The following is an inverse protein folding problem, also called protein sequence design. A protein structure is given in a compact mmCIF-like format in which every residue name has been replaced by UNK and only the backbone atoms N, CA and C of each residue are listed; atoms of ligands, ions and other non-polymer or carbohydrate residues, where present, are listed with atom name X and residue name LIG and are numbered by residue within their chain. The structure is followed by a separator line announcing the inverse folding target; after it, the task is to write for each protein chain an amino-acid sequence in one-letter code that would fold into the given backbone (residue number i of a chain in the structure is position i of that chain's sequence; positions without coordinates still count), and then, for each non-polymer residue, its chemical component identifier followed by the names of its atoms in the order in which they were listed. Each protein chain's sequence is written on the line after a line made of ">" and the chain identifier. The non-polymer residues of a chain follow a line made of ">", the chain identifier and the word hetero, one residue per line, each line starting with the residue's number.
data_IF_311001930519
#
_entry.id   IF_311001930519
#
_cell.length_a   1.000
_cell.length_b   1.000
_cell.length_c   1.000
_cell.angle_alpha   90.00
_cell.angle_beta   90.00
_cell.angle_gamma   90.00
#
_symmetry.space_group_name_H-M   'P 1'
#
loop_
_entity.id
_entity.type
_entity.pdbx_description
1 polymer ?
#
# COMPACT_ATOMS: atom_id res chain seq x y z
N UNK A 1 13.85 -15.71 -14.38
CA UNK A 1 13.06 -15.16 -13.21
C UNK A 1 14.28 -14.14 -12.74
N UNK A 2 13.98 -12.52 -12.52
CA UNK A 2 15.32 -11.81 -12.22
C UNK A 2 14.94 -10.70 -11.09
N UNK A 3 16.22 -10.66 -10.76
CA UNK A 3 16.02 -9.69 -9.78
C UNK A 3 16.10 -8.00 -10.48
N UNK A 4 15.54 -6.81 -9.99
CA UNK A 4 15.55 -5.48 -10.28
C UNK A 4 16.15 -4.50 -9.59
N UNK A 5 16.96 -4.06 -9.91
CA UNK A 5 17.57 -3.18 -9.07
C UNK A 5 18.01 -1.48 -10.02
N UNK A 6 17.35 -0.86 -9.03
CA UNK A 6 16.87 0.98 -8.76
C UNK A 6 18.32 1.57 -8.15
N UNK A 7 19.56 2.06 -9.09
CA UNK A 7 20.56 2.84 -8.24
C UNK A 7 20.18 4.02 -8.81
N UNK A 8 20.13 5.28 -7.50
CA UNK A 8 19.82 6.53 -7.85
C UNK A 8 19.53 7.15 -8.85
N UNK A 9 17.85 6.50 -9.24
CA UNK A 9 17.20 6.70 -10.43
C UNK A 9 16.62 8.30 -9.61
N UNK A 10 16.65 8.88 -10.92
CA UNK A 10 16.22 11.13 -10.88
C UNK A 10 15.06 10.59 -12.15
N UNK A 11 13.75 11.12 -12.31
CA UNK A 11 13.14 11.88 -13.17
C UNK A 11 13.26 13.19 -13.14
N UNK A 12 13.74 14.01 -14.52
CA UNK A 12 12.94 15.37 -14.52
C UNK A 12 12.30 15.65 -15.66
N UNK A 13 11.24 16.42 -15.56
CA UNK A 13 10.66 16.80 -16.72
C UNK A 13 10.64 18.44 -16.45
N UNK A 14 11.14 18.84 -17.21
CA UNK A 14 11.82 20.13 -17.63
C UNK A 14 12.01 20.56 -16.01
N UNK A 15 11.80 21.54 -15.34
CA UNK A 15 12.22 22.11 -14.33
C UNK A 15 11.50 21.12 -12.84
N UNK A 16 10.81 19.90 -13.16
CA UNK A 16 10.04 19.45 -12.20
C UNK A 16 10.85 18.34 -11.89
N UNK A 17 11.23 17.33 -10.80
CA UNK A 17 11.69 16.30 -10.30
C UNK A 17 10.79 15.44 -9.97
N UNK A 18 10.45 14.81 -10.78
CA UNK A 18 9.56 13.50 -10.25
C UNK A 18 9.82 12.42 -9.70
N UNK A 19 10.92 12.22 -9.35
CA UNK A 19 11.46 11.08 -8.96
C UNK A 19 12.91 11.56 -8.72
N UNK A 20 13.28 11.61 -7.15
CA UNK A 20 14.47 12.34 -6.47
C UNK A 20 15.12 11.29 -6.20
N UNK A 21 16.47 10.38 -6.96
CA UNK A 21 17.55 9.77 -6.75
C UNK A 21 17.18 8.46 -5.66
N UNK A 22 16.31 7.36 -6.62
CA UNK A 22 15.97 6.37 -5.63
C UNK A 22 16.69 5.31 -5.75
N UNK A 23 16.91 4.38 -4.55
CA UNK A 23 17.64 3.00 -4.67
C UNK A 23 16.20 2.18 -4.20
N UNK A 24 16.14 1.05 -5.16
CA UNK A 24 15.64 0.21 -4.54
C UNK A 24 15.75 -1.56 -5.21
N UNK A 25 16.10 -1.95 -4.47
CA UNK A 25 16.62 -3.54 -5.16
C UNK A 25 15.61 -4.72 -4.88
N UNK A 26 14.60 -5.25 -6.15
CA UNK A 26 14.03 -6.30 -6.05
C UNK A 26 14.43 -7.26 -5.86
N UNK A 27 13.78 -8.65 -5.04
CA UNK A 27 14.91 -9.42 -5.05
C UNK A 27 14.49 -10.71 -6.10
N UNK A 28 14.37 -11.88 -6.63
CA UNK A 28 13.71 -12.73 -7.82
C UNK A 28 12.77 -13.04 -6.99
N UNK A 29 11.35 -13.27 -7.57
CA UNK A 29 10.05 -14.18 -7.52
C UNK A 29 9.63 -12.66 -6.02
N UNK A 30 10.26 -11.63 -5.86
CA UNK A 30 9.81 -11.06 -4.69
C UNK A 30 7.81 -10.19 -5.31
N UNK A 31 7.13 -9.42 -4.72
CA UNK A 31 5.95 -9.25 -4.93
C UNK A 31 6.20 -7.81 -4.17
N UNK A 32 6.45 -6.65 -4.70
CA UNK A 32 7.13 -5.31 -4.34
C UNK A 32 6.03 -4.66 -5.16
N UNK A 33 5.29 -3.94 -4.05
CA UNK A 33 4.24 -2.59 -4.24
C UNK A 33 4.89 -1.42 -3.86
N UNK A 34 4.53 -0.24 -5.02
CA UNK A 34 4.44 1.01 -4.83
C UNK A 34 3.45 1.99 -4.44
N UNK A 35 3.37 2.41 -3.04
CA UNK A 35 2.13 2.79 -2.96
C UNK A 35 2.84 5.05 -1.89
N UNK A 36 1.36 5.50 -2.04
CA UNK A 36 2.12 6.88 -2.43
C UNK A 36 1.00 7.43 -2.24
N UNK A 37 0.96 9.11 -2.22
CA UNK A 37 -0.33 9.84 -2.99
C UNK A 37 -0.13 10.09 -4.13
N UNK A 38 -1.16 10.40 -5.43
CA UNK A 38 -1.31 11.22 -6.56
C UNK A 38 0.44 11.99 -6.74
N UNK A 39 0.87 11.49 -7.41
CA UNK A 39 1.90 12.34 -8.32
C UNK A 39 3.53 12.03 -7.81
N UNK A 40 3.65 11.30 -6.50
CA UNK A 40 4.62 10.97 -5.89
C UNK A 40 5.67 10.13 -6.20
N UNK A 41 5.38 9.92 -7.82
CA UNK A 41 6.62 9.23 -8.83
C UNK A 41 6.15 7.62 -8.96
N UNK A 42 5.50 7.09 -8.64
CA UNK A 42 5.04 5.53 -8.38
C UNK A 42 5.39 5.22 -10.25
N UNK A 43 4.00 5.25 -10.78
CA UNK A 43 4.10 5.08 -12.33
C UNK A 43 5.41 5.66 -12.76
N UNK A 44 5.80 6.98 -12.67
CA UNK A 44 6.65 7.31 -13.19
C UNK A 44 8.10 5.98 -13.04
N UNK A 45 8.36 5.66 -11.92
CA UNK A 45 9.12 4.80 -11.53
C UNK A 45 8.95 3.53 -12.34
N UNK A 46 7.38 2.79 -12.24
CA UNK A 46 7.15 1.69 -13.11
C UNK A 46 7.49 1.63 -14.80
N UNK A 47 7.24 3.28 -14.92
CA UNK A 47 7.36 3.47 -16.54
C UNK A 47 8.69 3.31 -16.58
N UNK A 48 9.62 3.72 -16.12
CA UNK A 48 11.18 3.84 -16.07
C UNK A 48 11.87 2.63 -16.04
N UNK A 49 11.39 1.36 -15.32
CA UNK A 49 11.34 -0.40 -15.40
C UNK A 49 10.87 -0.61 -16.67
N UNK A 50 9.93 -0.12 -17.33
CA UNK A 50 9.42 -0.56 -18.28
C UNK A 50 10.05 -0.30 -19.53
N UNK A 51 11.09 0.58 -19.45
CA UNK A 51 11.50 1.44 -20.54
C UNK A 51 10.53 2.26 -21.55
N UNK A 52 9.18 2.28 -20.84
CA UNK A 52 8.31 3.34 -21.17
C UNK A 52 8.91 4.85 -21.16
N UNK A 53 9.70 5.47 -20.17
CA UNK A 53 10.12 6.74 -20.19
C UNK A 53 11.41 6.18 -19.40
N UNK A 54 12.45 7.60 -20.23
CA UNK A 54 13.66 7.36 -19.94
C UNK A 54 14.01 7.48 -18.42
N UNK A 55 15.22 7.33 -17.76
CA UNK A 55 15.51 7.99 -16.96
C UNK A 55 16.64 9.55 -17.06
N UNK A 56 16.59 10.18 -16.48
CA UNK A 56 17.38 11.52 -16.33
C UNK A 56 18.70 11.12 -15.83
N UNK A 57 19.01 10.12 -14.27
CA UNK A 57 20.48 9.80 -13.98
C UNK A 57 19.65 8.38 -12.99
N UNK A 58 21.31 7.96 -12.86
CA UNK A 58 20.94 6.32 -11.90
C UNK A 58 20.80 5.57 -13.41
N UNK A 59 21.24 3.93 -12.52
CA UNK A 59 21.02 2.92 -13.44
C UNK A 59 20.01 1.99 -12.80
N UNK A 60 19.05 1.33 -14.01
CA UNK A 60 18.22 -0.01 -13.99
C UNK A 60 18.52 -0.98 -14.19
N UNK A 61 18.49 -2.02 -13.37
CA UNK A 61 19.21 -3.34 -14.01
C UNK A 61 18.05 -4.28 -14.03
N UNK A 62 18.09 -5.50 -14.73
CA UNK A 62 16.94 -6.65 -14.72
C UNK A 62 18.10 -7.82 -14.92
N UNK A 63 18.19 -8.70 -13.95
CA UNK A 63 18.60 -9.78 -14.34
C UNK A 63 19.89 -9.86 -13.94
N UNK A 64 20.49 -8.69 -13.33
CA UNK A 64 22.17 -8.34 -13.52
C UNK A 64 22.57 -7.39 -14.88
N UNK A 65 22.04 -7.27 -15.98
CA UNK A 65 21.64 -6.40 -17.08
C UNK A 65 21.65 -4.60 -16.89
N UNK A 66 22.60 -3.89 -16.96
CA UNK A 66 21.69 -2.46 -17.16
C UNK A 66 20.64 -2.15 -18.60
N UNK A 67 19.72 -1.82 -18.78
CA UNK A 67 18.55 -1.75 -18.80
C UNK A 67 18.37 -0.32 -20.02
N UNK A 68 18.86 0.56 -19.04
CA UNK A 68 18.52 1.80 -19.46
C UNK A 68 18.56 2.49 -21.37
N UNK A 69 19.19 2.02 -22.19
CA UNK A 69 19.34 2.25 -23.38
C UNK A 69 18.49 1.22 -23.92
N UNK A 70 17.94 -0.39 -23.13
CA UNK A 70 17.58 -1.15 -23.52
C UNK A 70 15.77 -0.74 -24.20
N UNK A 71 15.37 -0.89 -25.41
CA UNK A 71 14.31 -0.44 -25.72
C UNK A 71 12.93 -1.84 -24.67
N UNK A 72 11.72 -1.48 -24.32
CA UNK A 72 10.80 -2.30 -23.78
C UNK A 72 10.04 -3.51 -24.24
N UNK A 73 10.51 -3.63 -25.66
CA UNK A 73 10.55 -4.75 -26.26
C UNK A 73 11.64 -5.69 -25.91
N UNK A 74 12.36 -5.56 -25.56
CA UNK A 74 13.79 -6.30 -25.41
C UNK A 74 14.37 -6.78 -23.51
N UNK A 75 13.51 -6.15 -23.35
CA UNK A 75 13.83 -5.71 -21.62
C UNK A 75 12.96 -7.12 -20.61
N UNK A 76 12.36 -8.05 -21.78
CA UNK A 76 11.92 -9.55 -21.12
C UNK A 76 11.09 -8.85 -19.80
N UNK A 77 10.23 -8.06 -20.27
CA UNK A 77 9.18 -7.56 -19.11
C UNK A 77 7.82 -7.76 -20.01
N UNK A 78 6.38 -8.25 -18.86
CA UNK A 78 5.67 -8.07 -19.39
C UNK A 78 4.65 -6.69 -18.39
N UNK A 79 3.78 -5.81 -19.01
CA UNK A 79 2.83 -5.27 -18.44
C UNK A 79 1.62 -5.09 -18.52
N UNK A 80 0.97 -4.58 -17.37
CA UNK A 80 -0.47 -4.67 -17.08
C UNK A 80 -0.82 -3.27 -16.81
N UNK A 81 -1.94 -2.43 -18.00
CA UNK A 81 -2.32 -1.16 -17.63
C UNK A 81 -3.09 -1.01 -16.84
N UNK A 82 -3.64 0.35 -16.81
CA UNK A 82 -5.21 0.61 -15.67
C UNK A 82 -6.11 -0.06 -16.40
N UNK A 83 -6.10 0.62 -18.05
CA UNK A 83 -7.35 0.55 -19.17
C UNK A 83 -7.16 -0.94 -19.42
N UNK A 84 -6.30 -2.28 -19.07
CA UNK A 84 -6.15 -3.37 -19.80
C UNK A 84 -5.84 -3.40 -21.13
N UNK A 85 -5.84 -2.68 -21.59
CA UNK A 85 -5.30 -2.44 -23.23
C UNK A 85 -5.59 -3.52 -24.13
N UNK A 86 -6.94 -3.83 -24.22
CA UNK A 86 -7.29 -5.44 -24.85
C UNK A 86 -7.28 -4.91 -26.51
N UNK A 87 -7.16 -5.84 -27.48
CA UNK A 87 -7.35 -5.52 -28.58
C UNK A 87 -9.48 -5.87 -29.02
N UNK A 88 -9.69 -4.78 -29.14
CA UNK A 88 -11.35 -5.11 -29.06
C UNK A 88 -12.08 -6.07 -30.35
N UNK A 89 -11.11 -6.26 -31.47
CA UNK A 89 -11.50 -6.57 -32.26
C UNK A 89 -11.15 -8.05 -32.27
N UNK A 90 -10.19 -8.52 -31.58
CA UNK A 90 -9.73 -10.05 -30.97
C UNK A 90 -10.27 -10.64 -30.45
N UNK A 91 -10.30 -11.98 -30.34
CA UNK A 91 -10.96 -12.97 -29.15
C UNK A 91 -9.81 -12.96 -27.86
N UNK A 92 -10.52 -13.80 -27.49
CA UNK A 92 -9.54 -13.57 -25.83
C UNK A 92 -8.20 -14.84 -26.01
N UNK A 93 -8.62 -15.82 -26.88
CA UNK A 93 -6.99 -16.35 -27.33
C UNK A 93 -6.37 -15.69 -28.46
N UNK A 94 -6.49 -14.69 -28.84
CA UNK A 94 -6.50 -13.78 -30.17
C UNK A 94 -5.16 -12.71 -29.24
N UNK A 95 -6.29 -12.13 -28.44
CA UNK A 95 -5.35 -11.26 -27.75
C UNK A 95 -3.82 -11.69 -26.48
N UNK A 96 -4.60 -13.16 -25.92
CA UNK A 96 -3.19 -13.46 -25.56
C UNK A 96 -2.22 -13.83 -26.21
N UNK A 97 -2.37 -14.47 -27.11
CA UNK A 97 -1.44 -15.09 -28.25
C UNK A 97 -0.76 -13.88 -29.58
N UNK A 98 -1.58 -12.81 -29.22
CA UNK A 98 -0.41 -11.80 -30.04
C UNK A 98 1.02 -11.31 -29.60
N UNK A 99 1.27 -11.37 -28.80
CA UNK A 99 2.62 -10.76 -28.85
C UNK A 99 3.87 -12.21 -28.98
N UNK A 100 3.23 -13.41 -28.60
CA UNK A 100 4.00 -14.13 -29.41
C UNK A 100 3.99 -14.93 -30.68
N UNK A 101 2.47 -14.53 -31.63
CA UNK A 101 2.68 -14.59 -33.12
C UNK A 101 3.39 -13.74 -33.32
N UNK A 102 3.71 -12.30 -32.80
CA UNK A 102 4.48 -11.45 -33.49
C UNK A 102 6.11 -11.51 -33.46
N UNK A 103 6.10 -12.29 -32.84
CA UNK A 103 7.67 -12.48 -32.09
C UNK A 103 7.63 -14.52 -33.01
N UNK A 104 6.66 -14.73 -34.01
CA UNK A 104 7.10 -15.98 -34.91
C UNK A 104 7.12 -17.16 -34.26
N UNK A 105 6.48 -17.47 -32.73
CA UNK A 105 6.51 -18.90 -31.67
C UNK A 105 5.77 -19.55 -33.07
N UNK A 106 6.07 -21.37 -32.51
CA UNK A 106 5.12 -22.12 -33.56
C UNK A 106 3.90 -21.97 -32.67
N UNK A 107 3.08 -22.74 -33.95
CA UNK A 107 1.32 -22.53 -33.45
C UNK A 107 1.43 -23.77 -32.25
N UNK A 108 1.90 -24.46 -32.02
CA UNK A 108 1.53 -26.01 -31.19
C UNK A 108 1.96 -24.66 -29.82
N UNK A 109 3.13 -24.25 -30.02
CA UNK A 109 3.80 -23.81 -28.53
C UNK A 109 2.73 -22.44 -28.41
N UNK A 110 1.87 -21.82 -29.57
CA UNK A 110 1.66 -20.65 -28.88
C UNK A 110 0.17 -21.01 -28.10
N UNK A 111 -0.57 -22.32 -28.87
CA UNK A 111 -1.73 -23.10 -28.23
C UNK A 111 -1.64 -23.58 -27.26
N UNK A 112 -0.66 -23.92 -26.90
CA UNK A 112 -0.23 -24.76 -25.56
C UNK A 112 0.30 -23.86 -24.12
N UNK A 113 0.76 -22.73 -24.56
CA UNK A 113 0.80 -21.36 -23.56
C UNK A 113 -0.53 -21.03 -23.38
N UNK A 114 -1.37 -20.19 -24.66
CA UNK A 114 -2.76 -20.04 -23.97
C UNK A 114 -3.41 -20.57 -23.20
N UNK A 115 -3.85 -22.16 -23.61
CA UNK A 115 -4.40 -22.71 -22.64
C UNK A 115 -3.91 -23.34 -21.58
N UNK A 116 -2.61 -22.75 -21.30
CA UNK A 116 -2.15 -22.94 -19.77
C UNK A 116 -2.29 -21.51 -18.81
N UNK A 117 -2.12 -20.86 -19.96
CA UNK A 117 -2.58 -19.11 -18.78
C UNK A 117 -4.12 -19.20 -18.51
N UNK A 118 -5.08 -19.58 -19.69
CA UNK A 118 -6.30 -19.67 -19.54
C UNK A 118 -6.81 -20.66 -18.35
N UNK A 119 -6.12 -21.63 -18.00
CA UNK A 119 -6.72 -22.80 -17.11
C UNK A 119 -6.09 -21.92 -15.66
N UNK A 120 -5.09 -21.52 -15.77
CA UNK A 120 -4.17 -20.89 -14.30
C UNK A 120 -5.53 -19.68 -14.41
N UNK A 121 -6.19 -18.81 -15.65
CA UNK A 121 -6.98 -17.97 -14.84
C UNK A 121 -8.59 -17.88 -15.16
N UNK A 122 -8.41 -19.68 -15.41
CA UNK A 122 -10.24 -19.67 -15.15
C UNK A 122 -11.03 -19.59 -16.26
N UNK A 123 -10.62 -19.35 -17.65
CA UNK A 123 -10.80 -18.81 -18.42
C UNK A 123 -11.09 -19.45 -19.93
N UNK A 124 -10.65 -21.09 -19.56
CA UNK A 124 -11.06 -21.76 -20.84
C UNK A 124 -12.52 -21.98 -21.84
N UNK A 125 -13.73 -21.71 -21.18
CA UNK A 125 -14.87 -21.39 -21.71
C UNK A 125 -14.72 -19.79 -22.23
N UNK A 126 -14.05 -19.19 -22.33
CA UNK A 126 -13.95 -17.64 -22.49
C UNK A 126 -13.20 -17.41 -23.74
N UNK A 127 -12.25 -18.59 -24.52
CA UNK A 127 -11.15 -18.07 -25.10
C UNK A 127 -11.74 -18.08 -26.60
N UNK A 128 -13.20 -17.83 -27.21
CA UNK A 128 -13.74 -17.64 -28.53
C UNK A 128 -14.44 -16.58 -28.22
N UNK A 129 -14.62 -15.83 -26.68
CA UNK A 129 -15.47 -14.25 -26.66
C UNK A 129 -14.52 -13.09 -27.10
N UNK A 130 -15.30 -11.86 -27.89
CA UNK A 130 -14.08 -10.84 -27.41
C UNK A 130 -14.60 -9.76 -26.48
N UNK A 131 -13.43 -8.71 -26.19
CA UNK A 131 -13.77 -7.87 -24.84
C UNK A 131 -15.26 -7.14 -24.64
N UNK A 132 -15.72 -6.79 -25.47
CA UNK A 132 -17.21 -6.71 -25.44
C UNK A 132 -18.12 -7.41 -24.97
N UNK A 133 -17.99 -8.48 -24.66
CA UNK A 133 -18.73 -10.15 -24.03
C UNK A 133 -18.22 -10.25 -22.64
N UNK A 134 -17.32 -9.60 -21.96
CA UNK A 134 -16.65 -9.74 -20.96
C UNK A 134 -17.27 -8.65 -19.89
N UNK A 135 -17.42 -9.04 -18.56
CA UNK A 135 -17.12 -8.53 -17.52
C UNK A 135 -15.68 -7.70 -17.30
N UNK A 136 -15.69 -6.72 -16.38
CA UNK A 136 -14.85 -6.00 -16.09
C UNK A 136 -13.59 -6.82 -15.48
N UNK A 137 -13.55 -8.13 -14.36
CA UNK A 137 -12.65 -8.51 -14.21
C UNK A 137 -12.28 -10.14 -15.14
N UNK A 138 -12.91 -10.33 -15.77
CA UNK A 138 -12.86 -11.18 -17.07
C UNK A 138 -11.51 -10.38 -17.99
N UNK A 139 -12.22 -9.10 -18.53
CA UNK A 139 -11.21 -8.00 -19.13
C UNK A 139 -9.96 -7.85 -18.55
N UNK A 140 -10.17 -8.00 -17.18
CA UNK A 140 -8.34 -7.98 -16.40
C UNK A 140 -7.63 -9.46 -16.81
N UNK A 141 -8.40 -10.47 -16.22
CA UNK A 141 -7.80 -11.78 -16.48
C UNK A 141 -7.15 -12.19 -18.14
N UNK A 142 -7.70 -11.18 -18.87
CA UNK A 142 -7.24 -11.50 -20.31
C UNK A 142 -6.07 -10.57 -20.36
N UNK A 143 -6.21 -9.35 -19.76
CA UNK A 143 -4.60 -8.79 -19.79
C UNK A 143 -3.68 -9.25 -18.92
N UNK A 144 -4.10 -9.99 -17.89
CA UNK A 144 -2.80 -10.78 -17.03
C UNK A 144 -2.51 -12.11 -18.00
N UNK A 145 -3.09 -12.12 -18.61
CA UNK A 145 -3.17 -13.77 -19.33
C UNK A 145 -2.25 -13.52 -20.73
N UNK A 146 -2.21 -11.94 -21.56
CA UNK A 146 -1.09 -11.69 -22.08
C UNK A 146 0.03 -11.64 -21.71
N UNK A 147 0.34 -11.29 -20.51
CA UNK A 147 1.51 -10.98 -19.61
C UNK A 147 1.92 -12.33 -19.52
N UNK A 148 1.09 -13.16 -19.26
CA UNK A 148 1.71 -14.82 -18.17
C UNK A 148 2.32 -15.52 -19.63
N UNK A 149 1.37 -15.55 -20.46
CA UNK A 149 1.74 -16.49 -21.65
C UNK A 149 3.25 -15.95 -22.31
N UNK A 150 3.68 -14.92 -22.24
CA UNK A 150 4.97 -14.74 -22.53
C UNK A 150 6.33 -15.05 -21.76
N UNK A 151 5.47 -15.87 -20.38
CA UNK A 151 6.88 -16.19 -19.48
C UNK A 151 8.06 -15.44 -19.21
N UNK A 152 7.91 -13.82 -18.77
CA UNK A 152 8.44 -12.76 -18.66
C UNK A 152 9.19 -13.05 -17.41
N UNK A 153 10.23 -12.02 -17.13
CA UNK A 153 11.66 -11.88 -15.88
C UNK A 153 10.90 -11.10 -15.18
N UNK A 154 9.90 -10.30 -15.75
CA UNK A 154 9.35 -9.53 -14.53
C UNK A 154 8.03 -9.05 -15.08
N UNK A 155 7.04 -8.85 -13.83
CA UNK A 155 5.59 -8.61 -13.87
C UNK A 155 5.81 -7.07 -13.74
N UNK A 156 4.97 -6.35 -14.49
CA UNK A 156 4.58 -4.93 -14.24
C UNK A 156 2.89 -4.23 -13.99
N UNK A 157 2.46 -4.22 -13.11
CA UNK A 157 1.26 -3.78 -12.67
C UNK A 157 0.92 -2.17 -12.61
N UNK A 158 0.38 -1.25 -12.99
CA UNK A 158 -0.02 0.04 -13.48
C UNK A 158 -1.26 0.04 -13.35
N UNK A 159 -1.77 0.28 -11.58
CA UNK A 159 -2.88 0.61 -11.25
C UNK A 159 -3.77 -0.84 -11.61
N UNK A 160 -4.12 -1.98 -11.79
CA UNK A 160 -4.61 -3.06 -12.44
C UNK A 160 -6.11 -2.96 -11.79
N UNK A 161 -6.49 -2.51 -10.62
CA UNK A 161 -7.88 -2.54 -10.21
C UNK A 161 -8.23 -1.37 -9.76
N UNK A 162 -7.77 -0.04 -10.37
CA UNK A 162 -8.33 1.10 -9.95
C UNK A 162 -10.01 0.82 -10.61
N UNK A 163 -10.39 1.00 -11.95
CA UNK A 163 -11.64 0.94 -12.69
C UNK A 163 -12.35 -0.07 -12.28
N UNK A 164 -12.16 -1.04 -10.89
CA UNK A 164 -13.08 -1.95 -10.70
C UNK A 164 -14.09 -1.86 -9.49
N UNK A 165 -15.34 -1.63 -9.33
CA UNK A 165 -16.24 -1.81 -8.18
C UNK A 165 -15.25 -2.74 -6.85
N UNK A 166 -15.75 -2.19 -5.82
CA UNK A 166 -15.17 -2.74 -4.69
C UNK A 166 -15.52 -4.58 -4.40
N UNK A 167 -16.50 -4.89 -4.68
CA UNK A 167 -16.43 -6.78 -4.66
C UNK A 167 -15.53 -7.09 -5.77
N UNK A 168 -15.48 -6.77 -6.81
CA UNK A 168 -14.60 -7.10 -7.86
C UNK A 168 -13.29 -6.84 -7.68
N UNK A 169 -13.02 -5.68 -7.10
CA UNK A 169 -11.91 -5.60 -6.40
C UNK A 169 -11.02 -6.64 -5.60
N UNK A 170 -11.94 -6.59 -4.53
CA UNK A 170 -11.69 -7.98 -3.85
C UNK A 170 -11.02 -9.39 -4.07
N UNK A 171 -12.27 -9.75 -4.68
CA UNK A 171 -12.02 -10.81 -5.69
C UNK A 171 -10.64 -10.56 -6.46
N UNK A 172 -10.33 -9.95 -7.21
CA UNK A 172 -9.54 -9.84 -8.34
C UNK A 172 -7.99 -9.81 -7.21
N UNK A 173 -8.05 -9.03 -6.40
CA UNK A 173 -6.68 -9.00 -5.34
C UNK A 173 -6.49 -10.27 -5.38
N UNK A 174 -7.72 -11.30 -4.92
CA UNK A 174 -7.16 -12.74 -4.27
C UNK A 174 -6.39 -13.30 -5.68
N UNK A 175 -7.19 -13.35 -6.43
CA UNK A 175 -6.66 -13.57 -8.00
C UNK A 175 -5.30 -13.51 -8.26
N UNK A 176 -4.93 -11.96 -8.20
CA UNK A 176 -3.68 -11.77 -8.31
C UNK A 176 -2.51 -12.48 -7.38
N UNK A 177 -2.94 -12.63 -6.35
CA UNK A 177 -2.08 -13.27 -5.14
C UNK A 177 -1.61 -14.87 -5.42
N UNK A 178 -2.97 -15.81 -6.25
CA UNK A 178 -2.84 -16.64 -6.44
C UNK A 178 -1.88 -17.07 -7.42
N UNK A 179 -2.22 -16.47 -8.81
CA UNK A 179 -1.30 -16.10 -9.58
C UNK A 179 -0.07 -15.82 -9.81
N UNK A 180 0.33 -15.17 -8.99
CA UNK A 180 1.35 -14.47 -8.66
C UNK A 180 2.35 -16.13 -7.83
N UNK A 181 1.37 -16.75 -6.65
CA UNK A 181 2.17 -17.89 -6.12
C UNK A 181 2.31 -19.15 -6.97
N UNK A 182 1.61 -18.96 -8.52
CA UNK A 182 1.85 -20.34 -9.11
C UNK A 182 2.59 -20.15 -10.24
N UNK A 183 2.97 -18.90 -10.83
CA UNK A 183 4.16 -18.32 -11.88
C UNK A 183 5.34 -17.81 -11.27
N UNK A 184 5.35 -17.36 -9.84
CA UNK A 184 6.55 -17.19 -9.03
C UNK A 184 7.44 -16.29 -9.86
N UNK A 185 7.09 -15.09 -10.74
CA UNK A 185 7.59 -14.48 -11.41
C UNK A 185 7.85 -12.86 -10.52
N UNK A 186 9.26 -12.29 -10.50
CA UNK A 186 9.46 -11.17 -9.94
C UNK A 186 8.02 -10.07 -10.29
N UNK A 187 7.51 -9.00 -9.27
CA UNK A 187 6.73 -8.40 -9.42
C UNK A 187 6.44 -7.14 -8.52
N UNK A 188 6.17 -6.13 -10.08
CA UNK A 188 6.62 -4.48 -9.19
C UNK A 188 4.92 -4.78 -9.49
N UNK A 189 3.94 -3.67 -8.52
CA UNK A 189 2.77 -3.41 -8.38
C UNK A 189 2.72 -1.80 -7.99
N UNK A 190 2.17 -1.11 -8.86
CA UNK A 190 1.65 0.32 -8.58
C UNK A 190 -0.07 0.36 -7.69
N UNK A 191 0.30 0.70 -7.13
CA UNK A 191 -1.26 1.42 -6.71
C UNK A 191 -1.46 2.31 -5.62
N UNK A 192 -2.70 3.01 -5.15
CA UNK A 192 -3.47 4.30 -4.14
C UNK A 192 -3.81 3.18 -3.31
N UNK A 193 -4.48 2.56 -3.59
CA UNK A 193 -5.10 1.48 -2.74
C UNK A 193 -4.08 0.59 -1.45
N UNK A 194 -3.90 0.95 0.11
CA UNK A 194 -3.20 0.49 0.98
C UNK A 194 -3.69 -0.73 1.40
N UNK A 195 -5.17 -0.84 0.98
CA UNK A 195 -5.45 -2.62 1.38
C UNK A 195 -5.10 -3.38 0.24
N UNK A 196 -4.70 -2.90 -1.23
CA UNK A 196 -4.00 -4.11 -2.11
C UNK A 196 -2.55 -4.03 -1.48
N UNK A 197 -1.86 -3.25 -1.20
CA UNK A 197 -0.49 -2.68 -0.73
C UNK A 197 -0.07 -3.69 0.18
N UNK A 198 -0.97 -3.66 1.55
CA UNK A 198 -1.08 -4.54 2.38
C UNK A 198 -0.78 -5.83 2.69
N UNK A 199 -1.84 -6.46 1.73
CA UNK A 199 -2.67 -8.08 0.95
C UNK A 199 -2.05 -8.50 0.14
N UNK A 200 -1.18 -8.38 -0.63
CA UNK A 200 -0.42 -8.41 -1.92
C UNK A 200 0.70 -8.57 -1.57
N UNK A 201 0.98 -7.27 -1.07
CA UNK A 201 3.21 -6.96 -1.16
C UNK A 201 3.89 -7.96 -0.29
N UNK A 202 4.77 -9.15 -0.91
CA UNK A 202 5.80 -9.06 0.15
C UNK A 202 6.75 -8.08 1.21
N UNK A 203 6.87 -6.93 0.31
CA UNK A 203 7.58 -6.10 0.65
C UNK A 203 6.75 -4.82 -0.41
N UNK A 204 6.70 -3.62 0.68
CA UNK A 204 5.71 -2.24 0.54
C UNK A 204 7.21 -1.12 0.61
N UNK A 205 6.57 -0.26 -1.01
CA UNK A 205 7.68 0.57 -1.08
C UNK A 205 6.07 2.03 -0.82
N UNK A 206 7.08 2.42 0.16
CA UNK A 206 6.20 3.88 0.73
C UNK A 206 7.21 4.89 0.11
N UNK A 207 6.39 5.55 -1.09
CA UNK A 207 6.57 6.68 -1.61
C UNK A 207 5.89 8.11 -1.54
N UNK A 208 6.42 9.11 -1.12
CA UNK A 208 6.59 10.85 -1.30
C UNK A 208 7.39 11.66 -2.04
N UNK A 209 6.69 12.34 -2.63
CA UNK A 209 7.36 13.35 -2.89
C UNK A 209 8.52 13.10 -3.77
N UNK A 210 8.46 11.85 -4.42
CA UNK A 210 9.27 11.60 -5.32
C UNK A 210 10.67 11.07 -4.63
N UNK A 211 10.49 10.43 -3.41
CA UNK A 211 11.15 10.28 -2.43
C UNK A 211 10.64 8.85 -2.28
N UNK A 212 11.51 7.30 -1.74
CA UNK A 212 11.20 6.37 -0.88
C UNK A 212 11.34 7.26 0.70
N UNK A 213 10.27 7.00 1.18
CA UNK A 213 10.01 7.78 2.86
C UNK A 213 10.36 6.03 3.50
N UNK A 214 9.80 4.94 3.45
CA UNK A 214 9.81 3.97 3.80
C UNK A 214 10.14 2.52 2.94
N UNK A 215 10.42 1.51 3.21
CA UNK A 215 10.48 -0.33 2.51
C UNK A 215 10.35 -0.94 3.80
N UNK A 216 9.45 -2.06 3.61
CA UNK A 216 9.61 -3.12 4.76
C UNK A 216 8.37 -4.02 4.65
N UNK A 217 8.14 -5.08 5.08
CA UNK A 217 7.04 -5.78 5.32
C UNK A 217 5.96 -4.91 5.76
N UNK A 218 4.47 -5.18 5.12
CA UNK A 218 3.40 -4.32 5.87
C UNK A 218 3.59 -4.18 6.71
N UNK A 219 3.29 -5.29 7.92
CA UNK A 219 3.34 -5.20 9.51
C UNK A 219 4.23 -4.38 9.98
N UNK A 220 5.43 -3.96 9.14
CA UNK A 220 6.56 -3.51 9.81
C UNK A 220 5.75 -2.07 9.61
N UNK A 221 5.78 -1.51 8.59
CA UNK A 221 4.92 -0.29 7.99
C UNK A 221 3.77 0.07 9.32
N UNK A 222 3.01 -1.13 9.63
CA UNK A 222 1.61 -0.64 9.93
C UNK A 222 1.94 -0.61 11.55
N UNK A 223 2.94 -0.95 12.11
CA UNK A 223 3.44 -1.25 13.50
C UNK A 223 4.26 -0.46 14.15
N UNK A 224 5.31 0.20 12.90
CA UNK A 224 6.72 0.70 13.08
C UNK A 224 7.03 1.43 11.74
N UNK A 225 5.97 2.46 12.17
CA UNK A 225 6.37 3.49 10.86
C UNK A 225 7.74 4.31 11.11
N UNK A 226 8.23 4.45 10.28
CA UNK A 226 9.71 5.90 10.96
C UNK A 226 9.14 7.09 11.10
N UNK A 227 8.12 7.31 9.84
CA UNK A 227 7.91 9.25 9.84
C UNK A 227 6.26 9.40 10.22
N UNK A 228 5.60 10.62 10.20
CA UNK A 228 4.58 10.80 10.81
C UNK A 228 3.88 10.65 9.39
N UNK A 229 4.35 10.89 7.88
CA UNK A 229 3.75 10.64 6.38
C UNK A 229 3.43 9.07 6.88
N UNK A 230 4.40 8.38 6.51
CA UNK A 230 3.77 6.81 7.04
C UNK A 230 3.19 6.62 7.54
N UNK A 231 2.84 6.47 9.19
CA UNK A 231 2.16 6.45 10.23
C UNK A 231 0.55 6.89 9.45
N UNK A 232 0.50 7.91 9.10
CA UNK A 232 -0.90 8.38 8.68
C UNK A 232 -1.07 7.60 7.77
N UNK A 233 -0.37 7.77 6.36
CA UNK A 233 -0.24 6.86 5.17
C UNK A 233 -1.15 5.31 5.29
N UNK A 234 -0.22 4.91 6.20
CA UNK A 234 -0.18 3.17 5.75
C UNK A 234 -1.99 3.04 7.40
N UNK A 235 -2.55 2.71 6.98
CA UNK A 235 -3.17 2.20 7.48
C UNK A 235 -5.31 3.28 7.43
N UNK A 236 -6.15 1.98 7.32
CA UNK A 236 -7.61 3.28 7.07
C UNK A 236 -8.41 2.45 8.48
N UNK A 237 -9.04 3.14 9.18
CA UNK A 237 -8.93 4.85 9.53
C UNK A 237 -7.31 5.11 8.88
N UNK A 238 -6.48 6.55 9.18
CA UNK A 238 -5.54 6.94 9.14
C UNK A 238 -5.69 7.09 11.08
N UNK A 239 -3.86 6.27 11.32
CA UNK A 239 -3.63 7.09 12.48
C UNK A 239 -4.05 8.27 13.02
N UNK A 240 -4.49 8.66 14.31
CA UNK A 240 -5.09 10.07 14.72
C UNK A 240 -3.61 10.66 15.32
N UNK A 241 -3.67 11.92 15.21
CA UNK A 241 -2.44 12.52 15.38
C UNK A 241 -2.92 13.81 16.04
N UNK A 242 -2.08 14.16 17.14
CA UNK A 242 -3.13 14.75 18.68
C UNK A 242 -1.41 16.19 19.05
N UNK A 243 -2.01 16.78 19.06
CA UNK A 243 -0.38 17.81 19.50
C UNK A 243 0.02 17.39 20.86
N UNK A 244 0.69 17.20 22.16
CA UNK A 244 0.83 16.74 23.13
C UNK A 244 1.99 17.40 23.52
N UNK A 245 2.31 17.17 24.90
CA UNK A 245 3.18 17.67 25.63
C UNK A 245 4.05 16.44 26.72
N UNK A 246 5.21 15.74 26.48
CA UNK A 246 5.52 14.70 27.30
C UNK A 246 6.18 15.43 28.64
N UNK A 247 5.68 14.63 29.36
CA UNK A 247 5.98 15.45 30.96
C UNK A 247 6.06 14.10 31.98
N UNK A 248 6.90 14.94 32.84
CA UNK A 248 6.81 13.62 34.47
C UNK A 248 6.00 13.58 35.34
N UNK A 249 5.35 12.27 35.49
CA UNK A 249 4.57 11.93 36.04
C UNK A 249 4.62 11.08 37.48
N UNK A 250 4.54 11.61 38.46
CA UNK A 250 5.34 10.09 39.54
C UNK A 250 6.95 9.84 39.10
N UNK A 251 7.02 8.32 39.40
CA UNK A 251 7.90 8.22 38.85
C UNK A 251 8.44 7.53 37.41
N UNK A 252 7.35 7.82 36.67
CA UNK A 252 7.34 7.50 35.31
C UNK A 252 6.84 8.64 34.22
N UNK A 253 6.60 8.55 33.01
CA UNK A 253 6.08 9.60 32.10
C UNK A 253 4.64 9.34 31.62
N UNK A 254 3.94 10.97 31.30
CA UNK A 254 3.12 10.66 30.50
C UNK A 254 2.95 11.94 29.55
N UNK A 255 2.30 11.27 28.42
CA UNK A 255 1.26 12.31 27.20
C UNK A 255 0.10 13.12 27.75
N UNK A 256 0.83 14.72 28.28
CA UNK A 256 -0.23 15.50 28.34
C UNK A 256 -1.10 15.99 26.42
N UNK A 257 -2.31 15.52 26.62
CA UNK A 257 -3.18 15.83 25.75
C UNK A 257 -3.82 17.31 25.71
N UNK A 258 -4.32 17.30 27.19
CA UNK A 258 -4.82 18.96 27.78
C UNK A 258 -4.82 18.98 28.94
N UNK A 259 -5.79 19.78 29.42
CA UNK A 259 -5.69 19.94 31.19
C UNK A 259 -6.27 18.43 31.84
N UNK A 260 -7.09 18.02 30.85
CA UNK A 260 -7.77 17.28 32.12
C UNK A 260 -7.43 15.31 31.38
N UNK A 261 -6.76 15.18 30.14
CA UNK A 261 -6.69 14.17 29.53
C UNK A 261 -5.27 13.57 29.68
N UNK A 262 -4.51 13.13 30.85
CA UNK A 262 -3.05 12.99 30.64
C UNK A 262 -3.03 11.36 30.59
N UNK A 263 -1.86 10.80 29.49
CA UNK A 263 -1.99 9.70 29.22
C UNK A 263 -0.66 8.97 30.18
N UNK A 264 -0.70 8.07 30.81
CA UNK A 264 0.65 7.23 31.26
C UNK A 264 0.88 6.18 30.15
N UNK A 265 2.38 6.52 30.12
CA UNK A 265 3.01 5.82 29.12
C UNK A 265 3.64 4.58 29.75
N UNK A 266 3.95 3.50 29.35
CA UNK A 266 4.21 2.30 29.69
C UNK A 266 6.14 1.85 30.08
N UNK A 267 5.89 1.85 30.98
CA UNK A 267 7.37 1.76 31.75
C UNK A 267 8.38 1.22 31.15
N UNK A 268 8.02 -0.07 30.12
CA UNK A 268 8.76 -0.50 29.10
C UNK A 268 9.09 0.71 27.52
N UNK A 269 8.55 1.33 27.28
CA UNK A 269 8.66 2.65 26.45
C UNK A 269 9.04 3.78 26.76
N UNK A 270 9.26 3.92 28.09
CA UNK A 270 9.96 5.28 28.67
C UNK A 270 11.68 5.26 27.79
N UNK A 271 12.04 4.73 27.94
CA UNK A 271 14.05 4.52 27.78
C UNK A 271 13.67 5.49 26.75
N UNK A 272 12.98 5.25 25.62
CA UNK A 272 13.12 6.25 24.26
C UNK A 272 13.05 7.38 24.34
N UNK A 273 11.97 8.03 25.14
CA UNK A 273 11.42 9.13 25.67
C UNK A 273 12.04 10.50 25.99
N UNK A 274 12.88 9.73 26.66
CA UNK A 274 13.94 10.38 28.22
C UNK A 274 14.20 12.20 27.45
N UNK A 275 14.93 11.90 26.45
CA UNK A 275 15.16 13.50 26.04
C UNK A 275 14.14 14.52 25.46
N UNK A 276 13.03 13.78 25.74
CA UNK A 276 11.60 14.48 25.01
C UNK A 276 10.79 14.76 26.08
N UNK A 277 11.26 15.24 27.68
CA UNK A 277 10.40 15.13 28.94
C UNK A 277 10.87 16.95 28.90
N UNK A 278 9.18 17.06 29.25
CA UNK A 278 8.80 18.92 28.87
C UNK A 278 8.93 19.26 27.77
N UNK A 279 8.76 18.66 26.56
CA UNK A 279 8.83 18.86 25.20
C UNK A 279 7.67 18.95 24.05
N UNK A 280 7.24 19.40 23.53
CA UNK A 280 6.35 19.43 22.51
C UNK A 280 6.49 17.99 21.83
N UNK A 281 5.56 17.28 21.40
CA UNK A 281 5.31 16.04 20.85
C UNK A 281 4.10 15.85 20.16
N UNK A 282 4.05 14.95 18.72
CA UNK A 282 2.73 14.25 18.14
C UNK A 282 2.69 13.06 18.58
N UNK A 283 1.39 13.27 19.09
CA UNK A 283 1.14 11.98 19.77
C UNK A 283 -0.09 11.09 18.94
N UNK A 284 0.40 9.99 18.27
CA UNK A 284 0.27 9.29 17.65
C UNK A 284 -0.75 8.04 18.52
N UNK A 285 -1.62 7.48 17.72
CA UNK A 285 -2.29 6.79 18.22
C UNK A 285 -3.49 6.20 16.81
N UNK A 286 -3.75 4.56 16.51
CA UNK A 286 -4.85 3.81 15.53
C UNK A 286 -6.12 3.95 15.92
N UNK A 287 -6.86 4.31 15.28
CA UNK A 287 -8.39 4.28 15.71
C UNK A 287 -9.15 3.40 16.36
N UNK A 288 -8.69 1.64 16.17
CA UNK A 288 -8.73 0.49 16.60
C UNK A 288 -8.20 0.57 17.97
N UNK A 289 -7.34 1.10 18.29
CA UNK A 289 -6.51 1.59 20.00
C UNK A 289 -7.52 2.49 20.80
N UNK A 290 -8.13 3.04 20.35
CA UNK A 290 -9.48 3.86 21.42
C UNK A 290 -10.86 2.96 20.45
N UNK A 291 -11.05 2.11 22.13
CA UNK A 291 -12.30 1.58 21.86
C UNK A 291 -13.46 1.91 23.13
N UNK A 292 -14.16 1.06 23.38
CA UNK A 292 -14.86 1.57 24.35
C UNK A 292 -14.57 0.70 25.89
N UNK A 293 -14.73 0.85 26.72
CA UNK A 293 -14.31 0.49 27.79
C UNK A 293 -14.73 -0.99 28.27
N UNK A 294 -14.05 -1.73 28.65
CA UNK A 294 -14.08 -2.99 29.23
C UNK A 294 -14.26 -3.63 30.55
N UNK A 295 -14.56 -4.73 30.69
CA UNK A 295 -14.68 -4.98 32.11
C UNK A 295 -13.64 -5.59 32.71
N UNK A 296 -12.52 -5.57 31.54
CA UNK A 296 -11.30 -6.52 31.94
C UNK A 296 -10.35 -5.56 30.93
N UNK A 297 -9.72 -4.67 31.34
CA UNK A 297 -8.34 -3.76 31.21
C UNK A 297 -7.30 -4.88 30.89
N UNK A 298 -6.64 -4.39 30.12
CA UNK A 298 -5.02 -4.90 29.61
C UNK A 298 -4.24 -4.09 30.21
N UNK A 299 -3.07 -4.34 30.71
CA UNK A 299 -2.08 -3.65 31.08
C UNK A 299 -1.36 -2.69 29.97
N UNK A 300 -1.26 -1.29 30.22
CA UNK A 300 -1.30 -0.02 29.41
C UNK A 300 -2.37 0.01 28.88
N UNK A 301 -3.36 -0.14 29.04
CA UNK A 301 -4.41 0.72 28.51
C UNK A 301 -5.13 2.10 29.74
N UNK A 302 -5.55 3.15 29.29
CA UNK A 302 -6.37 4.06 29.88
C UNK A 302 -7.34 4.58 29.65
N UNK A 303 -8.43 4.50 30.29
CA UNK A 303 -9.39 5.47 30.55
C UNK A 303 -8.93 6.67 30.42
N UNK A 304 -10.35 7.28 29.48
CA UNK A 304 -10.57 9.06 29.40
C UNK A 304 -11.87 9.12 29.43
N UNK A 305 -12.27 10.21 29.31
CA UNK A 305 -13.71 10.70 28.90
C UNK A 305 -13.96 12.06 27.53
N UNK A 306 -14.35 11.49 26.75
CA UNK A 306 -14.20 12.14 25.27
C UNK A 306 -16.45 12.63 25.45
N UNK A 307 -16.05 13.79 24.71
CA UNK A 307 -17.17 14.62 23.84
C UNK A 307 -17.36 13.90 22.91
N UNK A 308 -18.47 13.13 22.85
CA UNK A 308 -18.37 12.51 20.63
C UNK A 308 -19.47 13.86 20.13
N UNK A 309 -18.58 14.31 18.87
CA UNK A 309 -19.07 15.17 17.73
C UNK A 309 -20.04 14.62 16.79
N UNK A 310 -19.63 12.99 16.34
CA UNK A 310 -20.22 12.55 15.12
C UNK A 310 -20.26 11.22 15.72
N UNK A 311 -21.10 9.94 15.25
CA UNK A 311 -20.98 8.81 15.67
C UNK A 311 -21.85 8.29 14.39
N UNK A 312 -20.69 7.08 13.35
CA UNK A 312 -20.91 7.07 12.49
C UNK A 312 -21.28 5.15 12.34
N UNK A 313 -22.40 4.50 12.55
CA UNK A 313 -22.34 2.86 12.52
C UNK A 313 -22.15 2.47 10.78
N UNK A 314 -21.23 1.87 11.19
CA UNK A 314 -20.95 0.55 10.21
C UNK A 314 -21.60 -0.69 9.99
N UNK A 315 -22.35 -1.11 10.60
CA UNK A 315 -22.54 -2.47 10.46
C UNK A 315 -21.91 -3.28 11.21
N UNK A 316 -21.05 -3.70 11.09
CA UNK A 316 -19.79 -4.72 12.26
C UNK A 316 -18.87 -3.78 13.09
N UNK A 317 -18.94 -2.26 12.92
CA UNK A 317 -18.29 -1.17 14.01
C UNK A 317 -19.02 -0.11 13.84
N UNK A 318 -18.64 0.66 14.76
CA UNK A 318 -18.78 2.11 14.83
C UNK A 318 -17.79 3.00 15.48
N UNK A 319 -17.86 3.89 14.39
CA UNK A 319 -16.71 4.99 14.68
C UNK A 319 -17.34 6.15 15.40
N UNK A 320 -16.87 6.83 16.15
CA UNK A 320 -17.27 8.34 16.96
C UNK A 320 -16.09 8.98 16.75
N UNK A 321 -16.22 10.18 16.51
CA UNK A 321 -15.59 11.14 16.08
C UNK A 321 -14.99 11.96 17.04
N UNK A 322 -14.46 12.76 17.79
CA UNK A 322 -14.49 13.73 18.92
C UNK A 322 -13.20 14.45 18.26
N UNK A 323 -13.35 15.77 19.19
CA UNK A 323 -12.09 16.87 19.55
C UNK A 323 -11.12 16.62 20.72
N UNK A 324 -9.78 16.92 20.43
CA UNK A 324 -9.08 17.22 21.63
C UNK A 324 -8.07 18.26 20.69
N UNK A 325 -7.83 19.53 21.89
CA UNK A 325 -7.08 20.52 21.46
C UNK A 325 -7.42 21.00 20.47
N UNK A 326 -8.56 20.93 19.22
CA UNK A 326 -8.52 21.38 17.82
C UNK A 326 -8.64 20.11 16.78
N UNK A 327 -7.45 18.84 17.44
CA UNK A 327 -7.80 18.18 16.58
C UNK A 327 -8.64 16.95 16.71
N UNK A 328 -9.19 16.27 15.60
CA UNK A 328 -10.11 15.79 14.93
C UNK A 328 -9.61 14.01 15.47
N UNK A 329 -10.56 13.61 16.49
CA UNK A 329 -9.41 12.02 16.74
C UNK A 329 -11.10 11.08 16.48
N UNK A 330 -10.86 10.25 15.68
CA UNK A 330 -11.39 8.80 15.70
C UNK A 330 -11.15 8.09 16.57
N UNK A 331 -12.20 7.21 16.74
CA UNK A 331 -11.72 5.66 17.86
C UNK A 331 -13.23 4.66 17.23
N UNK A 332 -13.08 3.77 17.40
CA UNK A 332 -13.62 2.29 16.39
C UNK A 332 -14.13 1.33 18.01
N UNK A 333 -15.28 1.23 17.91
CA UNK A 333 -16.52 0.71 19.32
C UNK A 333 -17.46 -0.06 18.93
N UNK A 334 -17.54 -0.95 19.73
CA UNK A 334 -19.06 -1.84 19.34
C UNK A 334 -20.01 -1.04 19.14
N UNK A 335 -20.57 -1.47 18.21
CA UNK A 335 -22.04 -0.88 17.71
C UNK A 335 -22.91 -0.51 18.68
N UNK A 336 -22.97 -1.82 20.13
CA UNK A 336 -24.23 -1.98 21.20
C UNK A 336 -23.51 -1.14 22.21
N UNK A 337 -22.49 -0.32 22.12
CA UNK A 337 -21.44 0.19 23.77
C UNK A 337 -21.56 1.95 22.85
N UNK A 338 -21.95 2.21 21.72
CA UNK A 338 -21.71 3.47 21.07
C UNK A 338 -22.43 4.40 21.92
N UNK A 339 -22.16 5.66 22.23
CA UNK A 339 -22.41 6.89 22.75
C UNK A 339 -23.53 7.31 21.65
N UNK A 340 -24.57 8.68 21.59
CA UNK A 340 -25.36 9.29 20.85
C UNK A 340 -23.88 10.50 20.48
N UNK A 341 -24.11 10.97 19.37
CA UNK A 341 -23.36 12.30 18.44
C UNK A 341 -24.39 13.59 20.42
N UNK A 342 -22.97 14.11 20.24
CA UNK A 342 -22.98 15.51 21.22
C UNK A 342 -23.29 15.02 23.12
N UNK A 343 -23.27 13.45 23.32
CA UNK A 343 -22.78 12.60 24.49
C UNK A 343 -21.69 12.75 24.72
N UNK A 344 -21.40 12.56 26.56
CA UNK A 344 -19.75 11.91 26.55
C UNK A 344 -19.99 10.38 26.36
N UNK A 345 -18.55 10.33 26.30
CA UNK A 345 -18.29 8.55 26.27
C UNK A 345 -16.90 8.64 27.33
N UNK A 346 -17.53 7.52 27.67
CA UNK A 346 -15.83 6.50 27.97
C UNK A 346 -15.02 6.01 27.60
N UNK A 347 -13.95 6.23 27.45
CA UNK A 347 -13.05 5.45 26.20
C UNK A 347 -11.69 4.90 26.99
N UNK A 348 -10.99 4.19 26.27
CA UNK A 348 -9.86 3.12 26.23
C UNK A 348 -9.40 3.24 25.13
N UNK A 349 -7.58 4.01 25.52
CA UNK A 349 -6.72 4.07 25.04
C UNK A 349 -5.40 2.93 25.20
N UNK A 350 -5.09 2.22 24.44
CA UNK A 350 -4.50 0.60 24.33
C UNK A 350 -2.86 1.66 23.93
N UNK A 351 -2.12 2.21 24.88
CA UNK A 351 -0.63 3.12 25.14
C UNK A 351 0.19 2.12 24.66
N UNK A 352 -0.14 1.09 24.57
CA UNK A 352 0.91 -0.47 23.90
C UNK A 352 1.14 0.17 22.80
N UNK A 353 0.37 0.67 21.51
CA UNK A 353 0.55 0.86 20.34
C UNK A 353 0.59 2.13 20.33
N UNK A 354 0.92 3.43 21.28
CA UNK A 354 1.36 4.69 20.78
C UNK A 354 2.73 4.75 20.49
N UNK A 355 2.42 6.19 19.34
CA UNK A 355 3.86 6.75 18.86
C UNK A 355 4.35 7.67 19.50
N UNK A 356 5.11 8.48 19.66
CA UNK A 356 5.06 9.67 19.47
C UNK A 356 6.47 10.13 18.46
N UNK A 357 6.31 11.38 17.74
CA UNK A 357 6.74 11.84 16.95
C UNK A 357 7.28 13.24 17.06
N UNK A 358 8.40 13.74 16.65
CA UNK A 358 8.91 14.81 16.87
C UNK A 358 8.33 15.77 16.10
N UNK A 359 7.84 17.08 16.56
CA UNK A 359 7.07 18.16 15.46
C UNK A 359 8.18 18.76 14.59
N UNK A 360 9.71 18.67 15.04
CA UNK A 360 10.30 19.75 14.05
C UNK A 360 10.68 18.46 12.82
N UNK A 361 11.19 17.18 13.06
CA UNK A 361 11.51 16.06 12.04
C UNK A 361 10.66 15.32 11.29
N UNK A 362 9.20 15.09 11.55
CA UNK A 362 8.28 14.75 11.45
C UNK A 362 8.96 12.97 11.32
N UNK A 363 10.06 12.45 12.48
CA UNK A 363 10.40 11.13 12.95
C UNK A 363 9.90 10.80 14.04
N UNK A 364 8.74 9.87 13.88
CA UNK A 364 8.87 8.65 15.22
C UNK A 364 10.23 8.25 16.00
N UNK A 365 10.00 8.48 17.49
CA UNK A 365 10.66 8.53 18.35
C UNK A 365 11.00 7.06 18.71
#
# INVERSE_FOLDING_TARGET
>A
MAQVTLKKIVKRYDDTEAVRGIDLDITDREFVVLVGPSGCGKSTTLRMIAGLEDITDGTIEIGGHVVNDVPPKDRDIAMVFQNYALYPHMTVAQNMSFALRLRKFPKDEIQRRVEEAARILGMQDLLDRRPKQLSGGQRQRVAMGRAIVRNPQVFLFDEPLSNLDAKLRVQMRTEIKKVHQQVKTTTVYVTHDQVEAMTLADRVVVMNQGRIDQIGDPNVLYHSPRTRFVAGFIGSPAMNFINARLVQAGSGMAVRLNEDISLPIPPERESRYKDYIDKEVVFGLRPEHITEVRRHHETGTVEFQAQLDVVEPMGSETMVYFTINGDEVAARVNPALAGKSESAMMLLADMNHMHLIDPNTDLVI
#
